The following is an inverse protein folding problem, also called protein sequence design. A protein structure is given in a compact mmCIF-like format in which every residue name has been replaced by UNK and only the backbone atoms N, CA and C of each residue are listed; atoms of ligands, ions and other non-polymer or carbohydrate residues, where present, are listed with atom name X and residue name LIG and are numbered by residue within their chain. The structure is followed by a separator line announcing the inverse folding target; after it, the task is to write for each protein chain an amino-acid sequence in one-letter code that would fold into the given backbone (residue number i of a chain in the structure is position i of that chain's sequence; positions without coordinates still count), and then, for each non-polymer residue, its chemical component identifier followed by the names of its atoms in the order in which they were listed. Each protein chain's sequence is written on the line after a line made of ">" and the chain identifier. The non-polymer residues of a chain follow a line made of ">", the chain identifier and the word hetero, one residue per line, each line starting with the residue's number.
data_IF_350624148996
#
_entry.id   IF_350624148996
#
_cell.length_a   1.000
_cell.length_b   1.000
_cell.length_c   1.000
_cell.angle_alpha   90.00
_cell.angle_beta   90.00
_cell.angle_gamma   90.00
#
_symmetry.space_group_name_H-M   'P 1'
#
loop_
_entity.id
_entity.type
_entity.pdbx_description
1 polymer ?
#
# COMPACT_ATOMS: atom_id res chain seq x y z
N UNK A 1 -18.08 10.60 -7.36
CA UNK A 1 -18.38 9.49 -6.92
C UNK A 1 -18.44 8.71 -6.09
N UNK A 2 -19.57 7.94 -5.77
CA UNK A 2 -19.56 7.06 -4.76
C UNK A 2 -19.28 5.64 -5.20
N UNK A 3 -19.72 4.83 -4.46
CA UNK A 3 -19.90 3.53 -4.53
C UNK A 3 -20.42 2.75 -5.99
N UNK A 4 -20.70 3.48 -6.56
CA UNK A 4 -21.24 3.41 -8.44
C UNK A 4 -19.42 3.69 -9.04
N UNK A 5 -19.56 4.82 -8.81
CA UNK A 5 -17.93 4.82 -9.86
C UNK A 5 -17.31 4.30 -10.09
N UNK A 6 -16.89 2.72 -9.10
CA UNK A 6 -16.08 1.83 -9.54
C UNK A 6 -16.18 0.71 -10.48
N UNK A 7 -17.41 0.42 -10.44
CA UNK A 7 -18.30 -0.67 -11.93
C UNK A 7 -17.99 0.32 -13.40
N UNK A 8 -18.39 1.54 -13.06
CA UNK A 8 -17.95 2.05 -14.62
C UNK A 8 -16.54 2.33 -15.04
N UNK A 9 -15.59 2.43 -13.91
CA UNK A 9 -14.20 2.73 -14.00
C UNK A 9 -13.76 1.34 -14.51
N UNK A 10 -14.10 0.55 -13.90
CA UNK A 10 -14.00 -1.19 -14.06
C UNK A 10 -14.66 -1.46 -15.49
N UNK A 11 -15.25 -0.92 -15.87
CA UNK A 11 -16.39 -1.67 -17.01
C UNK A 11 -16.45 -0.23 -18.89
N UNK A 12 -15.35 0.69 -18.29
CA UNK A 12 -15.07 1.57 -19.43
C UNK A 12 -13.89 2.04 -19.21
N UNK A 13 -12.91 2.21 -18.03
CA UNK A 13 -11.53 2.78 -18.27
C UNK A 13 -10.68 1.99 -18.29
N UNK A 14 -10.70 1.30 -16.95
CA UNK A 14 -8.97 -0.21 -16.87
C UNK A 14 -9.17 -0.54 -18.26
N UNK A 15 -9.98 -1.27 -18.60
CA UNK A 15 -9.67 -2.32 -19.57
C UNK A 15 -9.05 -1.94 -20.78
N UNK A 16 -9.00 -0.62 -21.44
CA UNK A 16 -8.04 -0.12 -22.33
C UNK A 16 -7.60 1.06 -22.34
N UNK A 17 -6.46 1.81 -22.47
CA UNK A 17 -5.75 3.23 -22.66
C UNK A 17 -7.07 3.95 -22.62
N UNK A 18 -6.78 5.15 -22.62
CA UNK A 18 -7.77 6.54 -23.12
C UNK A 18 -7.61 6.73 -24.41
N UNK A 19 -8.56 7.11 -25.22
CA UNK A 19 -8.56 6.84 -26.76
C UNK A 19 -8.40 5.81 -27.33
N UNK A 20 -8.31 4.23 -26.61
CA UNK A 20 -8.32 2.89 -27.13
C UNK A 20 -9.73 2.54 -27.58
N UNK A 21 -9.97 1.60 -28.36
CA UNK A 21 -11.52 0.43 -28.23
C UNK A 21 -11.19 -0.31 -28.16
N UNK A 22 -11.91 -1.36 -26.93
CA UNK A 22 -11.81 -2.50 -26.53
C UNK A 22 -12.94 -3.18 -26.60
N UNK A 23 -13.22 -4.64 -26.84
CA UNK A 23 -14.30 -5.03 -26.35
C UNK A 23 -15.01 -5.86 -25.46
N UNK A 24 -15.88 -5.32 -24.88
CA UNK A 24 -15.89 -5.93 -23.33
C UNK A 24 -17.03 -7.51 -23.55
N UNK A 25 -16.85 -7.74 -22.18
CA UNK A 25 -17.78 -9.10 -22.24
C UNK A 25 -18.94 -9.50 -22.76
N UNK A 26 -19.74 -8.43 -23.12
CA UNK A 26 -21.36 -8.45 -23.56
C UNK A 26 -20.80 -7.97 -25.40
N UNK A 27 -19.25 -8.22 -25.75
CA UNK A 27 -19.62 -8.08 -27.22
C UNK A 27 -19.04 -6.44 -28.08
N UNK A 28 -19.64 -6.07 -27.03
CA UNK A 28 -19.68 -4.52 -27.40
C UNK A 28 -18.65 -3.63 -27.46
N UNK A 29 -18.27 -2.84 -28.32
CA UNK A 29 -17.13 -2.20 -28.47
C UNK A 29 -17.37 -0.93 -27.49
N UNK A 30 -16.18 -0.20 -27.07
CA UNK A 30 -16.20 0.77 -26.22
C UNK A 30 -15.03 1.56 -25.81
N UNK A 31 -14.99 2.71 -25.60
CA UNK A 31 -13.96 3.59 -26.04
C UNK A 31 -14.64 4.80 -24.50
N UNK A 32 -13.12 4.61 -23.96
CA UNK A 32 -13.03 6.04 -22.84
C UNK A 32 -12.25 7.05 -23.84
N UNK A 33 -13.10 8.43 -23.44
CA UNK A 33 -12.77 9.79 -23.66
C UNK A 33 -12.43 10.60 -23.16
N UNK A 34 -11.16 10.88 -21.76
CA UNK A 34 -11.21 11.22 -21.00
C UNK A 34 -11.45 13.39 -21.61
N UNK A 35 -12.46 13.62 -20.59
CA UNK A 35 -12.69 15.31 -21.05
C UNK A 35 -12.60 16.22 -19.49
N UNK A 36 -11.27 16.59 -19.87
CA UNK A 36 -11.28 17.91 -18.71
C UNK A 36 -11.75 19.25 -18.63
N UNK A 37 -11.60 20.25 -17.44
CA UNK A 37 -11.59 21.52 -17.96
C UNK A 37 -10.92 21.92 -18.65
N UNK A 38 -10.01 21.70 -19.17
CA UNK A 38 -9.12 22.66 -20.14
C UNK A 38 -9.58 22.67 -21.54
N UNK A 39 -10.51 21.31 -21.82
CA UNK A 39 -10.70 20.75 -23.06
C UNK A 39 -11.96 21.55 -23.62
N UNK A 40 -12.42 22.25 -22.81
CA UNK A 40 -13.85 23.11 -22.77
C UNK A 40 -13.11 24.29 -22.59
N UNK A 41 -13.33 25.25 -24.13
CA UNK A 41 -12.82 26.43 -24.29
C UNK A 41 -13.97 27.58 -23.50
N UNK A 42 -14.71 27.21 -23.49
CA UNK A 42 -15.65 28.13 -22.44
C UNK A 42 -15.75 28.62 -21.21
N UNK A 43 -15.43 26.91 -20.59
CA UNK A 43 -14.68 27.19 -19.15
C UNK A 43 -13.39 27.35 -18.52
N UNK A 44 -12.58 27.18 -19.45
CA UNK A 44 -10.96 27.57 -19.55
C UNK A 44 -10.87 29.19 -19.35
N UNK A 45 -11.56 29.70 -19.80
CA UNK A 45 -11.48 31.06 -20.37
C UNK A 45 -12.14 31.92 -19.03
N UNK A 46 -13.19 30.71 -18.41
CA UNK A 46 -13.76 31.50 -16.99
C UNK A 46 -12.71 31.13 -15.80
N UNK A 47 -11.86 31.62 -15.65
CA UNK A 47 -11.18 31.30 -14.48
C UNK A 47 -11.87 30.78 -12.80
N UNK A 48 -13.05 31.62 -12.86
CA UNK A 48 -13.88 31.62 -11.13
C UNK A 48 -14.44 30.20 -11.27
N UNK A 49 -14.32 29.42 -12.65
CA UNK A 49 -15.35 27.95 -12.25
C UNK A 49 -13.95 27.43 -11.51
N UNK A 50 -12.93 27.78 -12.30
CA UNK A 50 -11.30 26.91 -11.86
C UNK A 50 -11.41 26.97 -10.46
N UNK A 51 -11.58 28.14 -9.76
CA UNK A 51 -10.82 29.05 -8.38
C UNK A 51 -12.10 27.83 -7.97
N UNK A 52 -13.13 27.95 -7.94
CA UNK A 52 -14.63 27.27 -7.41
C UNK A 52 -14.10 25.81 -6.70
N UNK A 53 -13.40 24.86 -8.57
CA UNK A 53 -12.83 23.84 -7.88
C UNK A 53 -12.01 24.02 -6.92
N UNK A 54 -10.65 24.25 -7.44
CA UNK A 54 -9.81 24.75 -6.51
C UNK A 54 -10.16 25.06 -5.12
N UNK A 55 -10.90 25.70 -4.62
CA UNK A 55 -11.45 26.14 -3.32
C UNK A 55 -12.31 24.05 -2.68
N UNK A 56 -12.79 23.18 -3.49
CA UNK A 56 -13.07 22.38 -2.98
C UNK A 56 -12.03 21.59 -2.04
N UNK A 57 -12.58 20.43 -1.19
CA UNK A 57 -11.91 19.31 -0.27
C UNK A 57 -10.67 18.54 -1.83
N UNK A 58 -9.78 17.84 -1.14
CA UNK A 58 -8.24 17.85 -2.19
C UNK A 58 -9.20 16.52 -2.73
N UNK A 59 -9.97 15.65 -2.14
CA UNK A 59 -10.23 14.76 -2.95
C UNK A 59 -11.54 14.88 -4.39
N UNK A 60 -12.28 15.76 -3.88
CA UNK A 60 -13.37 16.12 -4.88
C UNK A 60 -12.79 17.37 -5.96
N UNK A 61 -11.90 17.86 -5.36
CA UNK A 61 -10.35 18.76 -6.28
C UNK A 61 -10.19 17.62 -7.38
N UNK A 62 -9.70 16.51 -6.98
CA UNK A 62 -8.89 15.74 -8.05
C UNK A 62 -9.69 14.99 -8.83
N UNK A 63 -10.77 14.60 -8.16
CA UNK A 63 -11.91 13.80 -9.46
C UNK A 63 -12.67 14.83 -10.20
N UNK A 64 -12.75 16.38 -9.47
CA UNK A 64 -13.61 17.12 -10.56
C UNK A 64 -12.74 18.27 -11.45
N UNK A 65 -11.77 18.64 -10.46
CA UNK A 65 -10.59 19.68 -11.83
C UNK A 65 -9.86 18.71 -12.44
N UNK A 66 -8.93 17.58 -12.21
CA UNK A 66 -8.06 16.72 -12.37
C UNK A 66 -8.44 15.24 -13.31
N UNK A 67 -10.44 15.16 -13.22
CA UNK A 67 -10.61 13.94 -13.78
C UNK A 67 -10.13 12.72 -12.92
N UNK A 68 -9.72 12.42 -12.31
CA UNK A 68 -8.95 11.24 -11.33
C UNK A 68 -10.03 10.67 -11.35
N UNK A 69 -10.25 9.47 -11.36
CA UNK A 69 -11.17 8.05 -11.10
C UNK A 69 -10.88 7.07 -10.51
N UNK A 70 -9.30 7.34 -9.61
CA UNK A 70 -8.82 6.56 -8.96
C UNK A 70 -9.34 7.18 -7.27
N UNK A 71 -9.51 8.15 -7.26
CA UNK A 71 -9.68 8.49 -6.29
C UNK A 71 -11.58 8.79 -5.84
N UNK A 72 -11.72 7.71 -4.31
CA UNK A 72 -13.06 7.63 -4.44
C UNK A 72 -13.38 8.45 -2.80
N UNK A 73 -14.48 9.28 -3.19
CA UNK A 73 -14.90 10.02 -1.76
C UNK A 73 -15.18 9.34 -0.66
N UNK A 74 -14.76 9.87 0.29
CA UNK A 74 -14.55 9.13 1.76
C UNK A 74 -13.35 7.92 1.86
N UNK A 75 -12.44 7.66 0.55
CA UNK A 75 -11.69 7.32 0.76
C UNK A 75 -10.12 7.20 2.23
N UNK A 76 -9.78 6.21 2.84
CA UNK A 76 -8.81 6.49 4.02
C UNK A 76 -7.72 6.81 3.90
N UNK A 77 -7.09 7.12 2.88
CA UNK A 77 -5.69 7.74 2.64
C UNK A 77 -6.01 8.85 1.02
N UNK A 78 -6.56 9.64 1.49
CA UNK A 78 -6.48 10.98 1.06
C UNK A 78 -4.97 11.55 0.37
N UNK A 79 -3.95 10.89 1.36
CA UNK A 79 -2.76 11.45 0.82
C UNK A 79 -1.79 10.57 -0.12
N UNK A 80 -2.53 9.30 -0.21
CA UNK A 80 -1.96 8.31 -1.41
C UNK A 80 -2.04 9.30 -2.47
N UNK A 81 -0.95 9.57 -3.06
CA UNK A 81 -0.50 10.23 -4.63
C UNK A 81 0.04 9.51 -5.26
N UNK A 82 -0.83 8.98 -6.56
CA UNK A 82 0.06 8.04 -7.05
C UNK A 82 1.63 8.56 -8.13
N UNK A 83 1.56 10.28 -8.30
CA UNK A 83 2.54 10.71 -9.09
C UNK A 83 3.80 10.43 -7.90
N UNK A 84 3.48 10.48 -6.50
CA UNK A 84 4.41 10.49 -5.96
C UNK A 84 4.73 9.28 -5.35
N UNK A 85 3.76 8.70 -5.08
CA UNK A 85 3.77 6.88 -4.42
C UNK A 85 3.91 5.98 -5.12
N UNK A 86 4.05 6.23 -6.37
CA UNK A 86 4.12 5.04 -7.08
C UNK A 86 4.73 5.20 -8.45
N UNK A 87 6.21 4.14 -8.36
CA UNK A 87 7.15 4.37 -9.43
C UNK A 87 7.64 2.88 -9.93
N UNK A 88 8.20 3.51 -11.07
CA UNK A 88 9.18 2.93 -11.96
C UNK A 88 9.73 1.29 -11.00
N UNK A 89 9.84 -0.17 -11.53
CA UNK A 89 10.34 -0.89 -10.90
C UNK A 89 12.11 -0.75 -11.56
N UNK A 90 12.60 -1.37 -10.44
CA UNK A 90 14.02 -0.82 -10.25
C UNK A 90 14.62 -1.96 -9.79
N UNK A 91 16.11 -2.48 -9.99
CA UNK A 91 16.69 -3.31 -9.58
C UNK A 91 16.82 -2.95 -7.38
N UNK A 92 16.30 -3.94 -7.05
CA UNK A 92 16.64 -3.93 -5.53
C UNK A 92 18.11 -4.43 -5.20
N UNK A 93 18.49 -3.31 -4.39
CA UNK A 93 19.90 -4.18 -4.64
C UNK A 93 19.93 -5.00 -3.25
N UNK A 94 21.22 -5.48 -3.65
CA UNK A 94 21.13 -7.12 -2.41
C UNK A 94 21.28 -7.07 -1.54
N UNK A 95 22.05 -5.83 -0.69
CA UNK A 95 22.50 -5.50 0.75
C UNK A 95 21.13 -4.96 1.24
N UNK A 96 20.12 -4.48 0.28
CA UNK A 96 18.72 -4.11 0.86
C UNK A 96 17.94 -5.00 2.09
N UNK A 97 17.74 -4.33 3.46
CA UNK A 97 16.50 -5.45 3.70
C UNK A 97 15.66 -5.89 3.35
N UNK A 98 14.56 -7.28 3.43
CA UNK A 98 14.03 -7.19 2.57
C UNK A 98 12.79 -8.29 3.58
N UNK A 99 11.34 -7.52 3.45
CA UNK A 99 10.36 -8.10 4.42
C UNK A 99 9.23 -8.45 3.70
N UNK A 100 8.37 -9.51 4.53
CA UNK A 100 7.29 -9.44 3.72
C UNK A 100 5.87 -9.86 4.92
N UNK A 101 4.73 -9.29 4.25
CA UNK A 101 3.17 -9.41 4.98
C UNK A 101 2.18 -10.15 4.41
N UNK A 102 1.97 -11.25 4.92
CA UNK A 102 0.69 -11.94 4.22
C UNK A 102 -0.63 -11.84 4.99
N UNK A 103 -1.74 -11.25 3.99
CA UNK A 103 -3.20 -11.44 4.45
C UNK A 103 -3.88 -13.71 3.85
N UNK A 104 -3.97 -14.23 4.71
CA UNK A 104 -4.92 -15.60 3.96
C UNK A 104 -5.96 -15.73 3.80
N UNK A 105 -6.78 -15.75 2.54
CA UNK A 105 -8.08 -16.10 2.56
C UNK A 105 -8.13 -17.04 1.33
N UNK A 106 -9.07 -18.18 1.59
CA UNK A 106 -9.39 -19.22 0.40
C UNK A 106 -10.89 -18.47 -0.18
N UNK A 107 -11.69 -18.44 0.66
CA UNK A 107 -12.79 -17.81 0.13
C UNK A 107 -12.76 -16.39 -0.60
N UNK A 108 -12.12 -15.65 0.12
CA UNK A 108 -11.70 -14.43 -0.74
C UNK A 108 -9.79 -14.45 -1.39
N UNK A 109 -9.80 -13.15 -1.51
CA UNK A 109 -8.35 -13.52 -1.95
C UNK A 109 -7.08 -13.49 -1.12
N UNK A 110 -5.77 -14.19 -1.22
CA UNK A 110 -4.85 -14.23 -0.67
C UNK A 110 -3.90 -13.20 -0.63
N UNK A 111 -3.23 -12.22 -0.29
CA UNK A 111 -2.87 -11.13 -0.34
C UNK A 111 -0.97 -11.52 -0.08
N UNK A 112 0.30 -11.17 -0.60
CA UNK A 112 1.48 -11.23 0.10
C UNK A 112 2.35 -10.07 -0.63
N UNK A 113 2.70 -8.69 0.31
CA UNK A 113 3.35 -7.66 0.17
C UNK A 113 5.10 -8.02 0.63
N UNK A 114 5.56 -7.37 -0.73
CA UNK A 114 7.20 -7.61 -0.36
C UNK A 114 7.74 -6.03 -0.62
N UNK A 115 8.76 -5.90 0.85
CA UNK A 115 9.24 -4.43 0.43
C UNK A 115 10.37 -4.38 1.28
N UNK A 116 11.34 -3.83 0.22
CA UNK A 116 12.64 -3.42 0.86
C UNK A 116 12.95 -2.04 1.22
N UNK A 117 13.88 -2.13 2.39
CA UNK A 117 14.14 -0.72 3.50
C UNK A 117 15.39 -0.26 2.65
N UNK A 118 15.38 0.92 1.82
CA UNK A 118 16.40 1.80 1.22
C UNK A 118 17.18 2.00 2.51
N UNK A 119 18.61 2.14 2.73
CA UNK A 119 19.34 2.48 4.37
C UNK A 119 19.62 3.43 4.23
N UNK A 120 19.16 4.09 2.85
CA UNK A 120 19.72 5.62 2.92
C UNK A 120 18.99 6.50 3.73
N UNK A 121 17.63 6.23 3.84
CA UNK A 121 16.69 7.03 4.08
C UNK A 121 15.16 6.32 5.11
N UNK A 122 15.47 4.99 5.27
CA UNK A 122 14.43 4.11 5.79
C UNK A 122 13.22 4.38 4.69
N UNK A 123 13.11 4.73 3.29
CA UNK A 123 11.79 4.68 2.93
C UNK A 123 11.82 2.71 2.63
N UNK A 124 10.33 2.95 2.56
CA UNK A 124 9.93 1.55 2.08
C UNK A 124 9.32 1.09 0.75
N UNK A 125 10.13 0.46 -0.10
CA UNK A 125 10.05 -0.13 -1.19
C UNK A 125 9.20 -1.23 -1.03
N UNK A 126 8.30 -1.15 -1.54
CA UNK A 126 7.04 -1.85 -1.84
C UNK A 126 7.43 -2.73 -3.44
N UNK A 127 7.97 -3.77 -3.55
CA UNK A 127 8.74 -3.99 -5.15
C UNK A 127 7.68 -5.02 -5.51
N UNK A 128 6.82 -6.33 -4.93
CA UNK A 128 5.97 -7.38 -5.33
C UNK A 128 4.97 -7.49 -4.84
N UNK A 129 4.46 -8.01 -5.66
CA UNK A 129 2.97 -8.57 -4.41
C UNK A 129 2.36 -9.71 -4.91
N UNK A 130 1.64 -10.76 -4.62
CA UNK A 130 0.84 -11.54 -5.07
C UNK A 130 -0.67 -11.12 -4.63
N UNK A 131 -1.53 -11.50 -5.15
CA UNK A 131 -3.10 -11.42 -5.07
C UNK A 131 -3.71 -12.00 -5.83
N UNK A 132 -4.01 -13.48 -5.29
CA UNK A 132 -4.96 -14.62 -5.83
C UNK A 132 -6.13 -15.18 -4.75
N UNK A 133 -7.10 -15.44 -5.38
CA UNK A 133 -8.23 -15.72 -5.05
C UNK A 133 -7.82 -17.63 -4.72
N UNK A 134 -8.35 -18.24 -4.08
CA UNK A 134 -8.78 -19.97 -3.91
C UNK A 134 -7.54 -20.57 -3.82
N UNK A 135 -6.14 -20.30 -3.33
CA UNK A 135 -5.18 -20.85 -3.19
C UNK A 135 -5.17 -21.52 -1.60
N UNK A 136 -4.93 -23.13 -1.31
CA UNK A 136 -4.76 -23.55 -0.04
C UNK A 136 -3.04 -23.11 0.25
N UNK A 137 -3.46 -23.69 1.89
CA UNK A 137 -1.42 -23.52 2.44
C UNK A 137 -0.45 -23.82 1.46
N UNK A 138 -0.77 -24.85 1.19
CA UNK A 138 0.42 -25.59 0.13
C UNK A 138 0.59 -24.68 -1.34
N UNK A 139 -0.48 -24.53 -1.59
CA UNK A 139 -0.15 -23.59 -2.88
C UNK A 139 0.62 -22.43 -2.39
N UNK A 140 -0.04 -21.91 -1.32
CA UNK A 140 0.22 -20.39 -1.37
C UNK A 140 1.68 -20.65 -1.03
N UNK A 141 2.16 -21.56 -0.15
CA UNK A 141 3.87 -21.71 0.00
C UNK A 141 4.35 -21.43 -1.24
N UNK A 142 3.92 -22.88 -1.83
CA UNK A 142 4.56 -22.88 -3.44
C UNK A 142 5.24 -21.79 -4.45
N UNK A 143 3.65 -20.67 -4.08
CA UNK A 143 4.18 -19.89 -5.38
C UNK A 143 4.77 -18.93 -4.50
N UNK A 144 4.76 -18.61 -3.30
CA UNK A 144 5.76 -17.71 -2.35
C UNK A 144 7.26 -18.28 -2.49
N UNK A 145 7.35 -19.26 -2.62
CA UNK A 145 8.70 -19.77 -2.98
C UNK A 145 9.61 -19.75 -4.19
N UNK A 146 8.39 -19.73 -5.14
CA UNK A 146 8.70 -19.83 -6.58
C UNK A 146 9.18 -18.00 -6.91
N UNK A 147 8.24 -17.14 -6.59
CA UNK A 147 8.41 -15.64 -6.72
C UNK A 147 9.77 -15.04 -5.43
N UNK A 148 10.21 -16.10 -4.98
CA UNK A 148 11.61 -15.76 -4.07
C UNK A 148 12.83 -16.28 -4.42
N UNK A 149 12.65 -16.49 -5.35
CA UNK A 149 14.04 -17.53 -6.22
C UNK A 149 14.77 -16.82 -6.45
N UNK A 150 14.55 -15.00 -6.65
CA UNK A 150 15.49 -14.57 -7.70
C UNK A 150 15.99 -13.95 -5.88
N UNK A 151 15.44 -13.96 -4.61
CA UNK A 151 16.13 -12.94 -3.53
C UNK A 151 17.18 -13.73 -3.31
N UNK A 152 17.86 -12.87 -2.46
CA UNK A 152 19.55 -13.03 -2.41
C UNK A 152 19.35 -13.64 -0.76
N UNK A 153 18.05 -13.92 -0.31
CA UNK A 153 18.57 -14.30 0.95
C UNK A 153 16.92 -14.71 1.45
N UNK A 154 16.53 -15.90 2.26
CA UNK A 154 15.35 -15.77 2.92
C UNK A 154 14.41 -14.77 3.49
N UNK A 155 13.54 -14.35 2.91
CA UNK A 155 12.60 -13.16 2.89
C UNK A 155 11.75 -13.67 4.43
N UNK A 156 11.96 -12.67 5.60
CA UNK A 156 11.28 -12.59 6.94
C UNK A 156 9.87 -11.80 6.71
N UNK A 157 8.90 -12.58 7.10
CA UNK A 157 7.82 -11.73 7.10
C UNK A 157 6.52 -11.81 8.28
N UNK A 158 5.60 -11.54 8.38
CA UNK A 158 4.51 -11.36 9.07
C UNK A 158 2.91 -12.41 8.45
N UNK A 159 2.92 -13.29 9.41
CA UNK A 159 1.34 -13.64 8.64
C UNK A 159 0.32 -13.20 9.89
N UNK A 160 -0.91 -13.02 9.01
CA UNK A 160 -2.49 -12.67 9.84
C UNK A 160 -2.53 -14.17 10.94
N UNK A 161 -2.73 -13.48 12.12
CA UNK A 161 -2.93 -14.20 13.41
C UNK A 161 -3.94 -15.60 13.82
N UNK A 162 -5.25 -15.27 12.53
CA UNK A 162 -6.06 -16.29 12.55
C UNK A 162 -5.35 -17.41 11.42
N UNK A 163 -4.03 -17.07 10.72
CA UNK A 163 -3.66 -18.76 10.33
C UNK A 163 -2.80 -19.36 10.85
N UNK A 164 -3.17 -18.76 12.19
CA UNK A 164 -1.84 -19.79 13.39
C UNK A 164 -2.90 -20.76 14.26
N UNK A 165 -4.21 -20.24 13.99
CA UNK A 165 -5.36 -20.96 15.03
C UNK A 165 -5.69 -22.04 14.09
N UNK A 166 -5.77 -23.40 14.58
CA UNK A 166 -6.25 -24.30 14.52
C UNK A 166 -7.81 -24.46 13.62
N UNK A 167 -8.19 -25.01 12.70
CA UNK A 167 -9.70 -24.71 12.03
C UNK A 167 -10.77 -25.70 11.72
N UNK A 168 -10.08 -27.02 12.60
CA UNK A 168 -10.07 -28.59 12.51
C UNK A 168 -9.39 -29.11 13.29
N UNK A 169 -10.35 -30.18 13.80
CA UNK A 169 -9.28 -31.74 14.97
C UNK A 169 -7.89 -31.95 14.46
N UNK A 170 -8.38 -32.28 12.97
CA UNK A 170 -6.49 -32.47 12.56
C UNK A 170 -6.12 -31.74 11.34
N UNK A 171 -4.51 -31.95 11.38
CA UNK A 171 -3.98 -30.72 10.16
C UNK A 171 -3.13 -29.85 10.55
N UNK A 172 -1.82 -29.76 10.05
CA UNK A 172 -1.19 -28.31 10.39
C UNK A 172 -2.12 -27.08 10.16
N UNK A 173 -1.81 -25.93 10.83
CA UNK A 173 -2.72 -24.56 10.82
C UNK A 173 -1.69 -23.62 9.11
N UNK A 174 -2.37 -22.85 8.63
CA UNK A 174 -1.74 -22.19 7.45
C UNK A 174 -0.57 -21.54 7.66
N UNK A 175 -0.38 -21.41 8.77
CA UNK A 175 0.55 -20.53 9.56
C UNK A 175 1.85 -22.01 9.67
N UNK A 176 1.30 -22.97 10.04
CA UNK A 176 2.46 -24.41 10.00
C UNK A 176 2.78 -24.95 8.68
N UNK A 177 1.75 -25.10 7.94
CA UNK A 177 2.40 -25.33 6.63
C UNK A 177 3.22 -24.32 5.57
N UNK A 178 3.14 -23.24 5.74
CA UNK A 178 3.78 -22.17 5.26
C UNK A 178 5.70 -21.98 6.14
N UNK A 179 5.66 -22.18 7.20
CA UNK A 179 6.55 -22.58 7.83
C UNK A 179 8.02 -23.94 7.71
N UNK A 180 6.34 -24.56 7.86
CA UNK A 180 7.15 -26.27 7.14
C UNK A 180 7.99 -26.49 5.82
N UNK A 181 7.61 -25.44 4.45
CA UNK A 181 7.40 -25.17 3.22
C UNK A 181 8.91 -24.56 3.70
N UNK A 182 9.61 -23.70 4.87
CA UNK A 182 10.99 -23.02 4.71
C UNK A 182 10.70 -21.42 4.75
N UNK A 183 9.24 -21.10 4.74
CA UNK A 183 9.51 -19.61 5.45
C UNK A 183 8.89 -19.29 7.11
N UNK A 184 10.14 -18.25 7.11
CA UNK A 184 10.43 -17.31 8.33
C UNK A 184 9.72 -16.50 8.97
N UNK A 185 8.35 -17.24 9.10
CA UNK A 185 7.16 -15.97 9.52
C UNK A 185 7.17 -16.04 10.86
N UNK A 186 6.37 -14.70 11.47
CA UNK A 186 5.92 -14.37 12.54
C UNK A 186 4.01 -14.01 12.78
N UNK A 187 3.79 -14.20 13.66
CA UNK A 187 2.46 -12.94 13.65
C UNK A 187 2.23 -12.28 13.52
N UNK A 188 1.45 -11.47 13.10
CA UNK A 188 1.12 -9.97 12.79
C UNK A 188 0.69 -9.51 14.11
N UNK A 189 0.40 -8.41 13.78
CA UNK A 189 -0.42 -7.21 14.89
C UNK A 189 -0.93 -6.99 14.65
N UNK A 190 -2.31 -7.47 14.93
CA UNK A 190 -3.73 -7.35 14.76
C UNK A 190 -4.09 -5.48 15.02
N UNK A 191 -3.65 -5.06 15.79
CA UNK A 191 -3.67 -3.58 15.86
C UNK A 191 -4.30 -2.58 14.84
N UNK A 192 -5.86 -2.70 14.46
CA UNK A 192 -5.78 -1.87 13.14
C UNK A 192 -5.63 -0.58 13.12
N UNK A 193 -6.65 -0.20 13.90
CA UNK A 193 -6.51 1.26 14.16
C UNK A 193 -4.73 1.75 13.77
N UNK A 194 -4.37 1.19 14.83
CA UNK A 194 -2.45 1.78 15.21
C UNK A 194 -2.02 1.58 13.80
N UNK A 195 -2.82 0.15 12.85
CA UNK A 195 -2.03 0.11 11.81
C UNK A 195 -2.09 1.33 10.75
N UNK A 196 -3.31 1.57 10.72
CA UNK A 196 -4.06 2.38 9.73
C UNK A 196 -2.77 3.93 10.27
N UNK A 197 -2.42 4.16 11.60
CA UNK A 197 -2.07 5.10 11.73
C UNK A 197 -0.67 5.62 11.25
N UNK A 198 -0.05 4.32 11.19
CA UNK A 198 1.08 3.76 10.95
C UNK A 198 1.61 3.43 9.10
N UNK A 199 0.50 3.27 8.28
CA UNK A 199 0.30 3.68 7.07
C UNK A 199 -0.06 5.29 6.97
N UNK A 200 -0.84 6.17 7.32
CA UNK A 200 -0.79 7.43 7.37
C UNK A 200 0.84 8.02 7.44
N UNK A 201 1.59 7.25 8.62
CA UNK A 201 3.18 8.12 8.83
C UNK A 201 3.53 7.80 7.91
N UNK A 202 3.67 6.63 7.03
CA UNK A 202 4.38 6.08 5.50
C UNK A 202 3.83 6.60 4.24
N UNK A 203 3.04 7.17 4.43
CA UNK A 203 2.09 7.97 3.14
C UNK A 203 2.97 9.53 3.50
N UNK A 204 3.54 10.06 4.21
CA UNK A 204 4.00 11.02 4.68
C UNK A 204 4.84 11.98 4.07
N UNK A 205 5.50 12.59 2.91
CA UNK A 205 6.15 13.42 2.38
C UNK A 205 7.75 13.77 3.02
N UNK A 206 8.66 13.05 3.28
CA UNK A 206 9.80 13.62 4.26
C UNK A 206 10.37 15.05 3.52
N UNK A 207 11.54 15.70 4.65
CA UNK A 207 11.82 17.05 4.59
C UNK A 207 12.93 16.78 2.97
N UNK A 208 12.42 15.40 2.12
CA UNK A 208 13.91 15.72 1.08
C UNK A 208 12.94 15.69 0.30
N UNK A 209 11.52 15.34 0.09
CA UNK A 209 10.25 15.51 -0.74
C UNK A 209 10.23 14.00 -1.30
N UNK A 210 10.64 12.94 -0.65
CA UNK A 210 10.43 11.71 -1.29
C UNK A 210 9.47 11.23 0.31
N UNK A 211 8.22 10.61 -0.26
CA UNK A 211 7.81 9.52 0.71
C UNK A 211 7.99 8.52 1.16
N UNK A 212 7.92 8.42 2.54
CA UNK A 212 8.64 7.52 3.44
C UNK A 212 7.81 5.86 2.86
N UNK A 213 6.80 5.75 1.96
CA UNK A 213 6.52 4.71 0.96
C UNK A 213 6.60 4.91 -0.03
N UNK A 214 7.36 3.77 -0.81
CA UNK A 214 6.71 4.04 -2.46
C UNK A 214 6.56 2.61 -2.75
N UNK A 215 5.78 2.62 -4.11
CA UNK A 215 5.36 1.40 -4.45
C UNK A 215 5.42 1.26 -6.01
N UNK A 216 6.06 0.08 -6.35
CA UNK A 216 6.49 -0.63 -7.99
C UNK A 216 5.03 0.15 -8.44
N UNK A 217 4.45 0.16 -10.00
CA UNK A 217 3.47 0.41 -10.68
C UNK A 217 3.20 -1.06 -11.05
N UNK A 218 4.20 -2.46 -10.50
CA UNK A 218 3.80 -3.45 -10.88
C UNK A 218 2.92 -4.52 -9.66
N UNK A 219 2.33 -3.66 -8.69
CA UNK A 219 1.64 -3.80 -7.52
C UNK A 219 0.82 -3.17 -7.28
N UNK A 220 -0.64 -3.72 -8.53
CA UNK A 220 -1.75 -2.85 -9.05
C UNK A 220 -3.01 -3.18 -8.13
N UNK A 221 -3.04 -4.20 -7.25
CA UNK A 221 -3.95 -4.75 -6.14
C UNK A 221 -3.55 -3.63 -5.17
N UNK A 222 -2.39 -3.39 -4.38
CA UNK A 222 -2.31 -2.50 -3.46
C UNK A 222 -2.29 -1.00 -4.02
N UNK A 223 -1.94 -0.79 -4.80
CA UNK A 223 -1.90 0.66 -5.66
C UNK A 223 -3.50 0.83 -5.77
N UNK A 224 -4.83 -0.08 -6.00
CA UNK A 224 -5.90 -0.09 -5.96
C UNK A 224 -6.61 0.23 -4.84
N UNK A 225 -6.47 -0.89 -4.07
CA UNK A 225 -6.97 -0.49 -2.47
C UNK A 225 -6.49 0.48 -1.90
N UNK A 226 -5.37 1.27 -1.62
CA UNK A 226 -5.11 2.87 -1.05
C UNK A 226 -5.77 3.63 -1.51
N UNK A 227 -6.04 3.76 -3.06
CA UNK A 227 -6.32 4.69 -3.57
C UNK A 227 -8.42 4.48 -2.98
N UNK A 228 -8.80 3.60 -3.06
CA UNK A 228 -10.06 3.56 -3.06
C UNK A 228 -11.06 2.79 -1.57
N UNK A 229 -10.06 2.20 -1.02
CA UNK A 229 -10.78 1.98 0.72
C UNK A 229 -11.34 2.70 1.49
N UNK A 230 -12.79 2.71 1.43
CA UNK A 230 -13.19 3.79 2.55
C UNK A 230 -13.19 3.67 4.47
N UNK A 231 -13.05 4.89 4.49
CA UNK A 231 -13.61 4.66 6.04
C UNK A 231 -14.79 3.67 6.11
N UNK A 232 -14.55 3.26 7.31
CA UNK A 232 -15.46 2.56 8.17
C UNK A 232 -16.60 3.29 8.32
N UNK A 233 -17.88 3.09 7.92
CA UNK A 233 -18.88 3.67 8.37
C UNK A 233 -19.49 4.34 10.16
N UNK A 234 -19.65 3.26 10.79
CA UNK A 234 -19.19 3.24 11.89
C UNK A 234 -18.36 3.24 12.73
N UNK A 235 -16.91 3.41 12.60
CA UNK A 235 -15.99 3.51 13.13
C UNK A 235 -15.01 4.02 11.97
N UNK A 236 -14.73 5.36 12.08
CA UNK A 236 -13.83 6.41 10.95
C UNK A 236 -12.29 6.43 11.17
N UNK A 237 -12.17 5.91 12.80
CA UNK A 237 -10.92 5.30 12.89
C UNK A 237 -10.47 4.13 12.42
N UNK A 238 -11.26 3.49 11.10
CA UNK A 238 -10.46 2.02 10.82
C UNK A 238 -11.15 2.40 9.33
N UNK A 239 -10.68 1.18 8.49
CA UNK A 239 -11.03 1.40 7.19
C UNK A 239 -12.52 0.19 6.84
N UNK A 240 -13.21 0.49 5.83
CA UNK A 240 -14.25 -0.53 5.73
C UNK A 240 -14.02 -1.95 5.13
N UNK A 241 -13.80 -2.65 5.89
CA UNK A 241 -13.43 -4.11 5.76
C UNK A 241 -14.74 -4.82 5.00
N UNK A 242 -15.68 -4.28 4.69
CA UNK A 242 -16.20 -4.99 3.66
C UNK A 242 -16.08 -4.72 1.82
N UNK A 243 -15.08 -3.94 2.16
CA UNK A 243 -14.22 -3.16 0.98
C UNK A 243 -13.12 -4.65 0.33
N UNK A 244 -12.83 -4.47 -0.94
CA UNK A 244 -11.67 -5.39 -0.52
C UNK A 244 -10.00 -4.65 -0.10
N UNK A 245 -9.42 -5.41 1.21
CA UNK A 245 -9.02 -4.85 1.62
C UNK A 245 -7.72 -5.72 1.94
N UNK A 246 -7.48 -6.67 1.12
CA UNK A 246 -6.18 -7.70 1.19
C UNK A 246 -4.66 -7.24 1.07
N UNK A 247 -4.33 -6.66 0.25
CA UNK A 247 -3.11 -5.95 0.26
C UNK A 247 -3.03 -5.04 1.00
N UNK A 248 -4.00 -3.89 1.06
CA UNK A 248 -3.63 -3.39 2.47
C UNK A 248 -3.58 -3.94 3.92
N UNK A 249 -4.21 -4.90 4.24
CA UNK A 249 -4.13 -5.77 5.70
C UNK A 249 -2.62 -6.32 5.23
N UNK A 250 -2.31 -6.97 4.32
CA UNK A 250 -0.85 -7.77 3.80
C UNK A 250 0.43 -6.53 4.21
N UNK A 251 -0.20 -5.34 3.61
CA UNK A 251 0.22 -4.26 3.99
C UNK A 251 0.78 -3.55 5.46
N UNK A 252 -0.26 -3.50 6.20
CA UNK A 252 -0.40 -3.27 7.40
C UNK A 252 0.32 -4.08 8.20
N UNK A 253 -0.11 -5.23 8.23
CA UNK A 253 0.82 -6.70 8.60
C UNK A 253 2.37 -6.19 8.67
N UNK A 254 2.97 -6.09 7.79
CA UNK A 254 4.15 -5.36 7.03
C UNK A 254 4.59 -4.51 8.07
N UNK A 255 4.22 -3.67 7.82
CA UNK A 255 4.61 -1.87 8.83
C UNK A 255 4.04 -2.07 10.32
N UNK A 256 3.34 -2.93 10.99
CA UNK A 256 3.30 -2.90 12.41
C UNK A 256 4.17 -4.28 12.82
N UNK A 257 5.26 -4.42 11.83
CA UNK A 257 6.10 -5.66 11.87
C UNK A 257 7.46 -4.87 12.22
N UNK A 258 7.61 -3.75 11.92
CA UNK A 258 8.59 -3.17 11.59
C UNK A 258 8.96 -2.05 12.92
N UNK A 259 9.78 -1.45 13.55
CA UNK A 259 9.67 -0.33 14.37
C UNK A 259 9.10 0.89 14.12
N UNK A 260 8.50 1.37 15.31
CA UNK A 260 7.87 2.80 14.95
C UNK A 260 8.24 3.53 14.55
N UNK A 261 8.11 4.50 13.70
CA UNK A 261 9.13 5.85 13.09
C UNK A 261 8.98 6.90 14.23
N UNK A 262 8.30 7.26 14.83
CA UNK A 262 8.52 7.61 16.18
C UNK A 262 9.53 7.20 17.41
N UNK A 263 9.36 5.78 17.14
CA UNK A 263 10.18 5.48 18.07
C UNK A 263 11.93 5.22 17.56
N UNK A 264 11.96 4.88 16.16
CA UNK A 264 13.65 5.33 15.50
C UNK A 264 13.58 6.63 15.71
N UNK A 265 12.62 7.95 15.33
CA UNK A 265 13.05 9.27 14.99
C UNK A 265 13.45 9.96 16.90
N UNK A 266 13.26 8.87 18.08
CA UNK A 266 12.79 9.31 19.11
C UNK A 266 14.82 8.83 19.49
N UNK A 267 14.71 7.42 19.01
CA UNK A 267 16.13 6.93 19.45
C UNK A 267 17.16 7.71 18.32
N UNK A 268 16.80 8.03 17.28
CA UNK A 268 18.07 8.88 16.54
C UNK A 268 18.56 10.13 17.29
N UNK A 269 17.26 10.81 17.67
CA UNK A 269 17.26 11.96 18.87
C UNK A 269 18.44 12.04 19.72
N UNK A 270 18.09 10.80 20.84
CA UNK A 270 18.99 10.38 21.35
C UNK A 270 20.45 10.04 21.54
N UNK A 271 20.43 9.34 20.26
CA UNK A 271 22.30 8.96 19.73
C UNK A 271 22.39 10.27 19.20
N UNK A 272 22.02 11.21 18.82
CA UNK A 272 22.25 12.30 18.29
C UNK A 272 22.82 13.25 19.76
N UNK A 273 22.09 13.38 20.56
CA UNK A 273 22.35 13.88 22.08
C UNK A 273 23.85 13.54 22.67
N UNK A 274 23.81 12.56 22.47
CA UNK A 274 24.73 11.20 23.58
C UNK A 274 25.82 11.91 22.58
N UNK A 275 25.75 11.59 21.35
CA UNK A 275 27.19 11.92 20.27
C UNK A 275 27.71 13.27 20.97
N UNK A 276 26.85 14.42 20.52
CA UNK A 276 27.15 15.72 20.66
C UNK A 276 27.39 16.04 22.20
N UNK A 277 28.00 15.28 23.10
CA UNK A 277 28.42 15.21 24.46
C UNK A 277 29.94 14.89 24.62
N UNK A 278 30.37 14.73 23.52
CA UNK A 278 32.40 14.90 23.67
C UNK A 278 32.34 16.22 24.44
N UNK A 279 33.33 15.56 25.89
CA UNK A 279 33.46 16.56 26.92
C UNK A 279 34.89 16.99 25.78
N UNK A 280 34.88 18.82 26.14
CA UNK A 280 35.96 19.74 25.17
C UNK A 280 37.02 19.62 26.08
N UNK A 281 36.74 18.84 27.05
CA UNK A 281 38.98 18.49 28.01
C UNK A 281 38.66 17.64 28.65
N UNK A 282 39.23 16.30 27.82
CA UNK A 282 39.47 15.42 29.28
C UNK A 282 40.89 14.97 29.86
N UNK A 283 41.28 16.63 30.24
CA UNK A 283 42.83 16.67 30.80
C UNK A 283 42.56 17.72 32.16
N UNK A 284 41.38 18.49 32.44
CA UNK A 284 40.90 19.05 33.89
C UNK A 284 39.74 18.59 34.00
N UNK A 285 39.51 17.84 34.48
CA UNK A 285 37.78 17.31 36.00
C UNK A 285 37.75 18.73 36.38
N UNK A 286 36.63 19.49 36.12
CA UNK A 286 36.30 20.62 36.38
C UNK A 286 34.60 20.48 35.64
#
# INVERSE_FOLDING_TARGET
>A
GGSGATWVKKRYIDPAPAHESFKGEDGLTRKFIPARLQDNPFLATDGRYEQMLKALPPTQRQQLLEGNWDVAEGAAFTEFVPQLHVITPFEIPVHWERVKGIDYGYASESACIWAAVDPSDGTLIVYRELYRKGLLGTELADIITEMELADPFSVQGVLDTACWSRTGTTGPTIGETLVRAGHKLRRADKNRIQGKIQIHEYLKVMQSGRPRIQIFNTCPNLIRELQSIPLDKRNPEDVDTHAPDHAYDALRYLIMSRPRINDTLSQMRQFHRESSYAPVDSTFGY
#
